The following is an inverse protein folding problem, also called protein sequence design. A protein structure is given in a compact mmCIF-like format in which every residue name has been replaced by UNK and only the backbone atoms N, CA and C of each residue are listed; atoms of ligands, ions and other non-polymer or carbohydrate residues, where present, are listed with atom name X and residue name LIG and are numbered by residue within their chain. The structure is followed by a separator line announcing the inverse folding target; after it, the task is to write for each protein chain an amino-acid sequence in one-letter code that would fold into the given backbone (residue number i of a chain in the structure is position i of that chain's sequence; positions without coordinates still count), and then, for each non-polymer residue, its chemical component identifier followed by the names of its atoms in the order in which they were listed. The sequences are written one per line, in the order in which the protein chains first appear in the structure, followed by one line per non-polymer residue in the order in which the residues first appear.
data_IF_060519119971
#
_entry.id   IF_060519119971
#
_cell.length_a   1.000
_cell.length_b   1.000
_cell.length_c   1.000
_cell.angle_alpha   90.00
_cell.angle_beta   90.00
_cell.angle_gamma   90.00
#
_symmetry.space_group_name_H-M   'P 1'
#
loop_
_entity.id
_entity.type
_entity.pdbx_description
1 polymer ?
#
# COMPACT_ATOMS: atom_id res chain seq x y z
N UNK A 1 40.08 -16.17 26.04
CA UNK A 1 39.08 -15.90 24.88
C UNK A 1 39.23 -16.46 24.10
N UNK A 2 39.00 -18.06 23.14
CA UNK A 2 38.69 -18.58 22.08
C UNK A 2 38.48 -17.70 20.67
N UNK A 3 38.44 -17.42 19.76
CA UNK A 3 37.67 -16.75 18.91
C UNK A 3 36.30 -17.79 18.30
N UNK A 4 35.50 -17.35 18.11
CA UNK A 4 33.88 -17.97 17.53
C UNK A 4 34.47 -18.77 16.23
N UNK A 5 34.03 -19.73 15.52
CA UNK A 5 34.74 -20.17 13.82
C UNK A 5 33.46 -19.47 13.35
N UNK A 6 34.38 -18.75 12.31
CA UNK A 6 33.63 -18.41 11.21
C UNK A 6 32.39 -19.24 10.60
N UNK A 7 31.20 -19.70 10.99
CA UNK A 7 30.28 -20.58 9.67
C UNK A 7 30.18 -19.74 8.42
N UNK A 8 30.75 -19.83 7.76
CA UNK A 8 30.85 -20.06 6.46
C UNK A 8 29.84 -21.52 5.85
N UNK A 9 28.39 -21.58 5.70
CA UNK A 9 27.49 -22.37 5.13
C UNK A 9 27.17 -22.70 4.23
N UNK A 10 27.62 -23.27 3.59
CA UNK A 10 27.91 -24.29 1.87
C UNK A 10 26.28 -24.01 1.73
N UNK A 11 26.19 -23.36 0.44
CA UNK A 11 25.05 -22.98 0.02
C UNK A 11 24.37 -23.96 -1.36
N UNK A 12 25.30 -25.31 -0.72
CA UNK A 12 24.62 -26.57 -2.32
C UNK A 12 23.53 -27.51 -0.76
N UNK A 13 23.56 -27.18 0.29
CA UNK A 13 22.68 -28.47 1.16
C UNK A 13 22.16 -28.02 1.73
N UNK A 14 21.06 -27.56 1.41
CA UNK A 14 18.71 -27.07 2.10
C UNK A 14 18.75 -28.68 2.92
N UNK A 15 19.19 -29.45 3.76
CA UNK A 15 18.64 -30.55 4.16
C UNK A 15 17.58 -29.63 5.51
N UNK A 16 16.27 -30.83 5.20
CA UNK A 16 15.62 -30.12 6.30
C UNK A 16 16.00 -30.69 7.83
N UNK A 17 15.52 -29.29 8.66
CA UNK A 17 16.61 -30.14 9.91
C UNK A 17 15.34 -31.00 10.71
N UNK A 18 15.61 -31.67 12.02
CA UNK A 18 15.17 -32.35 12.45
C UNK A 18 13.73 -32.08 12.87
N UNK A 19 13.93 -30.40 13.30
CA UNK A 19 12.71 -29.96 14.06
C UNK A 19 12.15 -29.21 12.87
N UNK A 20 11.90 -29.72 11.36
CA UNK A 20 10.71 -29.42 10.37
C UNK A 20 10.99 -28.29 9.92
N UNK A 21 12.12 -26.88 10.25
CA UNK A 21 12.52 -25.96 10.04
C UNK A 21 13.14 -25.86 8.70
N UNK A 22 13.43 -24.98 7.50
CA UNK A 22 14.00 -24.97 6.37
C UNK A 22 14.44 -23.76 6.00
N UNK A 23 15.37 -23.18 5.51
CA UNK A 23 16.24 -22.67 5.10
C UNK A 23 15.49 -22.02 4.01
N UNK A 24 15.16 -20.66 3.23
CA UNK A 24 14.30 -20.28 2.64
C UNK A 24 15.40 -18.61 1.91
N UNK A 25 15.51 -18.28 1.06
CA UNK A 25 15.72 -17.02 0.20
C UNK A 25 14.39 -16.00 0.25
N UNK A 26 14.34 -15.04 0.79
CA UNK A 26 13.16 -13.71 0.65
C UNK A 26 13.69 -13.10 -0.25
N UNK A 27 12.33 -13.61 -1.48
CA UNK A 27 13.31 -12.97 -2.70
C UNK A 27 12.62 -11.12 -2.56
N UNK A 28 11.83 -11.03 -1.64
CA UNK A 28 11.01 -9.74 -2.02
C UNK A 28 10.71 -8.93 -0.77
N UNK A 29 10.60 -7.79 -0.28
CA UNK A 29 10.18 -7.23 0.45
C UNK A 29 9.29 -6.40 0.73
N UNK A 30 8.54 -6.38 1.72
CA UNK A 30 7.51 -5.17 1.58
C UNK A 30 7.80 -4.11 2.64
N UNK A 31 7.63 -3.20 3.29
CA UNK A 31 7.55 -2.23 4.12
C UNK A 31 6.69 -1.20 4.37
N UNK A 32 5.87 -1.50 5.29
CA UNK A 32 4.63 -0.42 6.40
C UNK A 32 5.31 1.04 6.34
N UNK A 33 4.97 2.05 5.73
CA UNK A 33 5.79 3.36 5.82
C UNK A 33 4.68 4.15 6.85
N UNK A 34 5.23 4.38 7.76
CA UNK A 34 4.85 5.10 8.88
C UNK A 34 3.60 6.38 8.17
N UNK A 35 2.50 6.54 8.73
CA UNK A 35 1.65 7.45 7.78
C UNK A 35 2.11 8.96 8.35
N UNK A 36 3.02 9.08 9.27
CA UNK A 36 3.47 10.04 9.94
C UNK A 36 4.83 10.86 8.82
N UNK A 37 5.22 9.44 8.12
CA UNK A 37 6.97 10.17 7.04
C UNK A 37 6.22 10.83 5.82
N UNK A 38 5.02 10.36 5.25
CA UNK A 38 4.70 11.08 4.13
C UNK A 38 4.29 12.41 4.27
N UNK A 39 3.28 12.76 5.55
CA UNK A 39 2.60 14.05 5.83
C UNK A 39 3.79 14.81 6.95
N UNK A 40 4.49 15.12 6.14
CA UNK A 40 4.88 17.10 7.17
C UNK A 40 6.19 16.68 7.25
N UNK A 41 7.33 16.87 6.38
CA UNK A 41 8.38 17.13 6.75
C UNK A 41 8.38 18.95 7.29
N UNK A 42 7.53 19.70 6.96
CA UNK A 42 7.92 21.38 7.19
C UNK A 42 6.02 21.62 7.52
N UNK A 43 5.45 21.09 8.64
CA UNK A 43 3.91 21.77 9.23
C UNK A 43 3.80 21.74 10.30
N UNK A 44 3.30 23.14 11.03
CA UNK A 44 2.47 22.96 12.53
C UNK A 44 1.20 22.50 12.38
N UNK A 45 1.14 21.70 11.76
CA UNK A 45 -0.43 20.98 12.22
C UNK A 45 -0.76 20.38 12.93
N UNK A 46 -1.86 20.98 13.65
CA UNK A 46 -2.65 20.17 14.67
C UNK A 46 -3.70 19.73 13.87
N UNK A 47 -3.98 18.08 14.34
CA UNK A 47 -5.64 17.77 13.84
C UNK A 47 -6.06 16.48 14.80
N UNK A 48 -7.09 16.51 14.66
CA UNK A 48 -8.00 15.46 15.24
C UNK A 48 -9.18 15.13 14.67
N UNK A 49 -9.23 13.67 14.28
CA UNK A 49 -10.03 13.41 14.12
C UNK A 49 -10.92 12.11 14.64
N UNK A 50 -12.36 12.07 15.17
CA UNK A 50 -13.01 11.16 16.29
C UNK A 50 -14.19 10.97 15.11
N UNK A 51 -14.60 9.91 15.70
CA UNK A 51 -15.89 8.96 15.31
C UNK A 51 -16.63 8.43 16.38
N UNK A 52 -17.86 8.95 16.52
CA UNK A 52 -18.71 9.26 17.28
C UNK A 52 -19.25 7.56 17.89
N UNK A 53 -20.07 7.08 18.77
CA UNK A 53 -20.66 5.79 18.41
C UNK A 53 -21.76 5.82 17.34
N UNK A 54 -22.55 6.98 16.59
CA UNK A 54 -23.14 7.24 15.83
C UNK A 54 -22.46 6.60 14.36
N UNK A 55 -21.47 7.07 14.40
CA UNK A 55 -20.17 6.98 13.32
C UNK A 55 -20.30 8.39 12.40
N UNK A 56 -21.03 9.37 13.04
CA UNK A 56 -20.79 11.06 13.46
C UNK A 56 -19.06 11.02 13.55
N UNK A 57 -18.48 11.91 12.55
CA UNK A 57 -17.35 12.61 12.22
C UNK A 57 -16.99 14.30 12.98
N UNK A 58 -16.40 14.16 13.77
CA UNK A 58 -15.49 15.28 14.47
C UNK A 58 -14.53 15.48 13.84
N UNK A 59 -13.75 16.49 13.00
CA UNK A 59 -12.54 16.58 12.62
C UNK A 59 -12.31 18.75 13.09
N UNK A 60 -10.92 18.26 14.10
CA UNK A 60 -10.44 19.59 14.42
C UNK A 60 -9.36 19.51 13.35
N UNK A 61 -8.76 21.25 13.05
CA UNK A 61 -7.58 21.16 12.87
C UNK A 61 -6.80 22.44 13.04
N UNK A 62 -5.87 22.65 12.95
CA UNK A 62 -4.79 23.87 12.77
C UNK A 62 -3.72 24.09 12.10
N UNK A 63 -3.30 24.83 11.09
CA UNK A 63 -2.18 24.51 10.13
C UNK A 63 -1.57 25.85 9.88
N UNK A 64 -0.65 25.94 9.51
CA UNK A 64 -0.22 27.57 9.23
C UNK A 64 -0.02 27.46 7.49
N UNK A 65 -0.58 28.25 7.07
CA UNK A 65 -0.07 28.17 5.26
C UNK A 65 1.09 28.85 4.95
N UNK A 66 1.55 28.41 3.27
CA UNK A 66 2.74 29.13 2.89
C UNK A 66 2.91 30.36 3.24
N UNK A 67 1.46 31.30 3.36
CA UNK A 67 1.97 32.86 3.30
C UNK A 67 2.10 33.27 5.35
N UNK A 68 1.97 32.32 5.83
CA UNK A 68 2.33 32.60 7.54
C UNK A 68 0.69 32.25 8.09
N UNK A 69 -0.29 32.50 7.89
CA UNK A 69 -1.17 32.42 7.86
C UNK A 69 -1.93 31.37 8.86
N UNK A 70 -2.51 31.49 9.89
CA UNK A 70 -3.09 30.37 10.59
C UNK A 70 -4.48 30.19 10.00
N UNK A 71 -5.24 29.04 9.48
CA UNK A 71 -6.02 28.16 9.25
C UNK A 71 -6.34 27.33 10.06
N UNK A 72 -7.47 27.56 10.82
CA UNK A 72 -8.53 26.73 12.08
C UNK A 72 -9.94 26.10 11.24
N UNK A 73 -9.98 24.61 11.36
CA UNK A 73 -11.04 24.20 11.17
C UNK A 73 -11.67 23.30 11.69
N UNK A 74 -13.04 23.39 12.17
CA UNK A 74 -13.64 22.83 12.91
C UNK A 74 -15.17 21.80 12.30
N UNK A 75 -15.30 20.66 11.67
CA UNK A 75 -16.14 19.84 11.25
C UNK A 75 -16.96 19.00 12.34
N UNK A 76 -17.91 19.37 12.93
CA UNK A 76 -19.08 18.15 13.61
C UNK A 76 -20.30 18.16 13.01
N UNK A 77 -20.34 16.31 12.39
CA UNK A 77 -21.48 15.67 11.77
C UNK A 77 -22.27 16.05 13.01
N UNK A 78 -23.77 16.04 12.89
CA UNK A 78 -25.05 15.36 13.18
C UNK A 78 -25.90 14.70 12.73
N UNK A 79 -25.43 13.95 11.79
CA UNK A 79 -26.25 13.01 10.98
C UNK A 79 -27.15 11.76 12.22
N UNK A 80 -28.74 11.38 12.22
CA UNK A 80 -29.22 10.50 12.52
C UNK A 80 -29.03 9.08 11.73
N UNK A 81 -28.97 9.54 10.86
CA UNK A 81 -28.54 8.32 9.51
C UNK A 81 -26.82 7.66 9.81
N UNK A 82 -26.92 6.65 9.77
CA UNK A 82 -25.70 5.60 9.41
C UNK A 82 -25.01 6.31 7.81
N UNK A 83 -22.91 6.10 8.05
CA UNK A 83 -22.20 6.15 6.64
C UNK A 83 -22.06 4.73 6.45
N UNK A 84 -22.24 4.52 4.86
CA UNK A 84 -21.44 3.39 4.88
C UNK A 84 -20.04 4.11 3.88
N UNK A 85 -19.00 4.18 4.50
CA UNK A 85 -17.43 4.39 4.14
C UNK A 85 -17.37 3.48 3.12
N UNK A 86 -15.92 3.70 2.13
CA UNK A 86 -15.31 2.59 1.24
C UNK A 86 -14.15 2.88 1.61
N UNK A 87 -13.73 1.77 0.46
CA UNK A 87 -11.97 1.51 1.01
C UNK A 87 -11.72 2.19 -0.52
N UNK A 88 -10.45 2.93 -0.76
CA UNK A 88 -10.43 3.02 -2.13
C UNK A 88 -8.32 2.75 -2.04
N UNK A 89 -8.35 2.47 -3.29
CA UNK A 89 -6.84 2.31 -3.63
C UNK A 89 -6.39 3.81 -4.54
N UNK A 90 -5.68 4.19 -3.89
CA UNK A 90 -5.08 5.45 -4.39
C UNK A 90 -3.51 5.33 -5.48
N UNK A 91 -4.29 5.94 -6.91
CA UNK A 91 -3.11 5.38 -7.81
C UNK A 91 -2.15 6.48 -7.55
N UNK A 92 -1.12 6.12 -6.31
CA UNK A 92 0.35 6.96 -6.06
C UNK A 92 0.99 6.86 -7.17
N UNK A 93 2.09 8.01 -7.28
CA UNK A 93 3.20 7.82 -8.34
C UNK A 93 2.73 7.62 -9.37
N UNK A 94 1.68 7.96 -9.82
CA UNK A 94 1.28 7.46 -11.35
C UNK A 94 2.07 8.38 -12.41
N UNK A 95 2.37 9.23 -11.52
CA UNK A 95 3.56 10.39 -12.92
C UNK A 95 4.87 10.25 -12.97
N UNK A 96 5.37 9.77 -11.83
CA UNK A 96 6.55 8.59 -11.58
C UNK A 96 7.07 8.22 -12.63
N UNK A 97 8.63 8.51 -13.36
CA UNK A 97 9.07 7.95 -14.18
C UNK A 97 10.08 6.11 -14.08
N UNK A 98 10.68 7.08 -12.67
CA UNK A 98 11.28 5.73 -11.87
C UNK A 98 11.37 6.11 -10.58
N UNK A 99 10.18 5.40 -10.02
CA UNK A 99 10.36 5.21 -8.62
C UNK A 99 11.15 4.85 -8.10
N UNK A 100 11.31 4.44 -6.71
CA UNK A 100 12.37 4.05 -6.17
C UNK A 100 11.51 2.63 -5.43
N UNK A 101 10.17 2.58 -5.25
CA UNK A 101 9.23 1.52 -5.29
C UNK A 101 7.67 1.44 -5.59
N UNK A 102 6.92 0.95 -5.77
CA UNK A 102 5.57 0.26 -5.83
C UNK A 102 4.74 1.24 -5.01
N UNK A 103 4.13 2.30 -4.63
CA UNK A 103 3.40 2.98 -3.66
C UNK A 103 1.89 2.41 -3.59
N UNK A 104 2.05 1.25 -2.52
CA UNK A 104 0.55 1.02 -2.13
C UNK A 104 0.01 1.33 -1.41
N UNK A 105 -1.53 2.41 -2.10
CA UNK A 105 -1.18 3.14 -0.74
C UNK A 105 -3.33 2.64 -0.94
N UNK A 106 -3.67 2.14 0.41
CA UNK A 106 -5.44 2.10 0.73
C UNK A 106 -5.67 2.68 1.84
N UNK A 107 -6.96 4.01 1.44
CA UNK A 107 -7.26 4.63 2.47
C UNK A 107 -8.94 3.72 2.81
N UNK A 108 -8.56 3.30 3.81
CA UNK A 108 -9.81 2.50 4.65
C UNK A 108 -10.98 3.89 5.19
N UNK A 109 -12.34 3.28 4.99
CA UNK A 109 -13.53 4.17 5.47
C UNK A 109 -13.38 5.35 5.04
N UNK A 110 -12.50 5.74 3.47
CA UNK A 110 -12.58 6.67 3.22
C UNK A 110 -14.68 7.59 2.33
N UNK A 111 -14.46 8.37 3.10
CA UNK A 111 -16.07 8.93 2.78
C UNK A 111 -16.04 10.80 3.05
N UNK A 112 -17.00 11.29 2.61
CA UNK A 112 -17.21 12.70 3.05
C UNK A 112 -17.96 13.23 3.89
N UNK A 113 -17.41 13.75 4.77
CA UNK A 113 -18.30 15.06 5.57
C UNK A 113 -19.38 15.47 4.89
N UNK A 114 -21.01 15.09 6.23
CA UNK A 114 -21.73 14.81 5.51
C UNK A 114 -22.42 16.45 6.20
N UNK A 115 -23.02 17.31 5.44
CA UNK A 115 -23.41 18.62 5.68
C UNK A 115 -24.50 18.64 6.85
N UNK A 116 -25.01 17.52 7.38
CA UNK A 116 -25.66 17.50 9.02
C UNK A 116 -24.47 17.85 9.95
N UNK A 117 -24.60 19.06 10.53
CA UNK A 117 -23.95 19.65 11.09
C UNK A 117 -23.56 21.18 10.89
N UNK A 118 -22.27 21.16 11.92
CA UNK A 118 -21.18 22.42 11.76
C UNK A 118 -20.52 22.14 10.78
N UNK A 119 -19.94 23.55 10.04
CA UNK A 119 -18.60 23.80 8.84
C UNK A 119 -18.17 24.93 9.64
N UNK A 120 -16.87 25.08 10.28
CA UNK A 120 -16.35 26.27 10.44
C UNK A 120 -14.94 26.36 10.06
N UNK A 121 -14.80 27.75 9.14
CA UNK A 121 -13.05 27.64 8.70
C UNK A 121 -13.13 28.84 9.28
N UNK A 122 -11.68 29.63 9.71
CA UNK A 122 -11.23 30.83 9.50
C UNK A 122 -9.66 30.70 9.30
N UNK A 123 -9.74 31.94 8.68
CA UNK A 123 -8.05 32.26 8.52
C UNK A 123 -7.76 33.71 9.06
N UNK A 124 -6.25 33.76 9.90
CA UNK A 124 -6.17 34.71 10.58
C UNK A 124 -7.55 35.21 11.70
N UNK A 125 -8.00 34.00 12.23
CA UNK A 125 -9.13 34.54 12.70
C UNK A 125 -10.33 35.09 12.49
N UNK A 126 -10.32 35.10 10.89
CA UNK A 126 -11.31 35.73 10.11
C UNK A 126 -11.89 34.21 9.72
N UNK A 127 -13.34 34.33 9.83
CA UNK A 127 -14.60 33.58 9.52
C UNK A 127 -14.30 33.30 7.80
N UNK A 128 -14.16 32.39 7.21
CA UNK A 128 -14.33 31.88 5.67
C UNK A 128 -15.47 31.13 5.62
N UNK A 129 -16.38 32.22 4.60
CA UNK A 129 -17.38 31.49 4.20
C UNK A 129 -16.69 30.31 3.10
N UNK A 130 -17.05 28.90 3.64
CA UNK A 130 -16.83 28.05 2.77
C UNK A 130 -17.69 27.97 1.22
N UNK A 131 -17.29 27.85 0.50
CA UNK A 131 -17.76 28.12 -1.33
C UNK A 131 -19.30 27.15 -1.17
N UNK A 132 -20.02 26.93 -1.29
CA UNK A 132 -21.08 26.44 -1.97
C UNK A 132 -20.72 25.29 -3.10
N UNK A 133 -21.41 24.10 -3.28
CA UNK A 133 -21.10 23.48 -4.39
C UNK A 133 -22.16 23.80 -5.20
N UNK A 134 -22.35 23.65 -6.23
CA UNK A 134 -22.85 24.35 -7.15
C UNK A 134 -23.89 23.52 -7.69
N UNK A 135 -23.90 21.74 -7.27
CA UNK A 135 -24.44 20.78 -7.12
C UNK A 135 -24.40 19.71 -5.74
N UNK A 136 -25.46 19.19 -5.33
CA UNK A 136 -25.45 18.55 -4.39
C UNK A 136 -24.88 17.31 -4.32
N UNK A 137 -23.51 17.25 -3.33
CA UNK A 137 -23.44 15.37 -3.57
C UNK A 137 -24.04 14.88 -2.73
N UNK A 138 -25.01 14.20 -3.34
CA UNK A 138 -26.33 13.51 -2.29
C UNK A 138 -25.19 12.07 -2.28
N UNK A 139 -25.13 11.41 -1.13
CA UNK A 139 -25.17 9.80 -0.71
C UNK A 139 -25.48 9.33 0.18
N UNK A 140 -26.55 8.13 -0.12
CA UNK A 140 -26.83 7.34 0.91
C UNK A 140 -28.14 7.95 1.67
N UNK A 141 -28.91 8.85 0.44
CA UNK A 141 -29.86 9.96 1.28
C UNK A 141 -29.51 11.16 1.44
N UNK A 142 -28.32 11.24 2.13
CA UNK A 142 -27.53 12.62 2.68
C UNK A 142 -26.57 13.48 1.50
N UNK A 143 -26.53 15.14 2.32
CA UNK A 143 -26.07 15.60 1.64
C UNK A 143 -24.36 16.07 2.14
N UNK A 144 -23.33 16.05 1.20
CA UNK A 144 -21.91 15.72 1.44
C UNK A 144 -21.47 16.85 0.83
N UNK A 145 -20.34 17.26 1.50
CA UNK A 145 -18.93 18.39 1.28
C UNK A 145 -18.63 17.61 0.57
N UNK A 146 -17.22 18.72 -0.57
CA UNK A 146 -16.29 18.11 -0.74
C UNK A 146 -15.57 17.59 0.32
N UNK A 147 -15.28 17.56 1.34
CA UNK A 147 -14.24 17.78 2.46
C UNK A 147 -14.11 16.06 2.63
N UNK A 148 -13.04 15.78 2.40
CA UNK A 148 -12.73 14.17 2.33
C UNK A 148 -12.33 13.78 3.73
N UNK A 149 -12.16 12.61 4.55
CA UNK A 149 -11.83 12.02 5.41
C UNK A 149 -11.41 10.70 5.59
N UNK A 150 -10.40 10.23 6.00
CA UNK A 150 -9.61 8.99 5.80
C UNK A 150 -9.65 8.90 7.44
N UNK A 151 -10.17 8.14 8.46
CA UNK A 151 -9.43 7.61 9.29
C UNK A 151 -8.50 6.47 9.44
N UNK A 152 -8.10 5.26 8.72
CA UNK A 152 -7.46 4.65 8.64
C UNK A 152 -6.37 4.64 7.21
N UNK A 153 -5.41 4.57 7.23
CA UNK A 153 -4.93 4.69 5.97
C UNK A 153 -3.37 3.41 5.99
N UNK A 154 -3.36 2.52 5.20
CA UNK A 154 -2.12 1.39 4.53
C UNK A 154 -1.34 2.12 3.18
N UNK A 155 -0.16 2.37 4.00
CA UNK A 155 0.79 3.29 3.17
C UNK A 155 2.21 1.92 2.85
N UNK A 156 1.87 0.54 1.63
CA UNK A 156 3.09 -0.44 1.45
C UNK A 156 4.16 0.39 0.80
N UNK A 157 5.03 0.07 1.26
CA UNK A 157 6.51 0.27 0.31
C UNK A 157 6.87 -1.45 -0.70
N UNK A 158 6.05 -1.39 -1.73
CA UNK A 158 5.82 -2.70 -2.29
C UNK A 158 7.43 -2.82 -3.33
N UNK A 159 8.00 -3.67 -2.50
CA UNK A 159 9.43 -4.28 -3.41
C UNK A 159 10.14 -3.12 -3.94
N UNK A 160 10.72 -2.55 -2.53
CA UNK A 160 11.64 -0.79 -2.97
C UNK A 160 12.92 -1.66 -3.35
N UNK A 161 13.25 -0.69 -4.79
CA UNK A 161 14.47 -1.26 -5.25
C UNK A 161 16.00 -0.68 -4.59
N UNK A 162 16.02 0.24 -3.31
CA UNK A 162 17.22 0.07 -2.07
C UNK A 162 17.49 -0.71 -1.64
N UNK A 163 16.36 -2.05 -1.64
CA UNK A 163 16.62 -3.07 -1.11
C UNK A 163 17.94 -3.58 -1.73
N UNK A 164 19.39 -3.79 -1.26
CA UNK A 164 20.43 -4.43 -1.92
C UNK A 164 20.62 -5.68 -1.27
N UNK A 165 20.52 -5.94 -0.51
CA UNK A 165 20.66 -7.56 -0.25
C UNK A 165 19.74 -8.62 -0.07
N UNK A 166 19.79 -9.79 -0.42
CA UNK A 166 18.97 -10.88 -0.57
C UNK A 166 18.99 -11.61 1.63
N UNK A 167 17.82 -11.69 1.74
CA UNK A 167 17.35 -12.36 2.99
C UNK A 167 17.31 -13.51 2.95
N UNK A 168 18.17 -14.71 3.72
CA UNK A 168 18.07 -15.50 4.46
C UNK A 168 17.37 -15.85 5.10
N UNK A 169 16.62 -16.41 5.61
CA UNK A 169 15.61 -16.80 6.85
C UNK A 169 15.10 -18.45 6.86
N UNK A 170 14.76 -19.07 8.25
CA UNK A 170 14.59 -20.55 8.54
C UNK A 170 12.92 -20.04 8.72
N UNK A 171 11.66 -21.02 7.90
CA UNK A 171 11.29 -21.29 7.95
C UNK A 171 10.42 -21.44 9.33
N UNK A 172 9.36 -21.64 10.27
CA UNK A 172 8.88 -21.77 10.78
C UNK A 172 8.54 -23.41 11.14
N UNK A 173 8.35 -24.27 11.77
CA UNK A 173 8.66 -25.61 11.73
C UNK A 173 7.30 -26.44 10.99
N UNK A 174 6.09 -25.67 11.07
CA UNK A 174 5.17 -26.30 11.01
C UNK A 174 3.94 -25.37 10.00
N UNK A 175 4.39 -24.38 9.54
CA UNK A 175 3.76 -23.35 8.90
C UNK A 175 4.55 -23.29 7.08
N UNK A 176 5.86 -23.42 7.26
CA UNK A 176 6.55 -23.01 6.04
C UNK A 176 6.32 -21.24 5.78
N UNK A 177 6.81 -20.49 7.05
CA UNK A 177 6.47 -19.04 7.06
C UNK A 177 7.42 -18.24 7.45
N UNK A 178 7.37 -17.21 7.06
CA UNK A 178 8.67 -16.29 7.83
C UNK A 178 7.95 -15.04 8.50
N UNK A 179 7.90 -14.87 10.06
CA UNK A 179 7.17 -13.46 10.18
C UNK A 179 8.19 -12.27 10.61
N UNK A 180 8.01 -11.37 10.30
CA UNK A 180 9.17 -9.77 10.02
C UNK A 180 8.20 -8.74 10.75
N UNK A 181 8.20 -8.26 12.34
CA UNK A 181 7.11 -7.56 12.43
C UNK A 181 5.25 -7.65 12.04
N UNK A 182 5.13 -6.97 10.95
CA UNK A 182 3.40 -6.80 10.49
C UNK A 182 3.60 -7.95 9.00
N UNK A 183 5.10 -8.26 8.98
CA UNK A 183 4.78 -8.91 7.60
C UNK A 183 5.28 -10.44 7.82
N UNK A 184 3.97 -11.47 6.78
CA UNK A 184 4.42 -12.67 7.20
C UNK A 184 4.85 -13.48 5.40
N UNK A 185 5.68 -13.60 5.40
CA UNK A 185 5.90 -14.54 3.92
C UNK A 185 5.55 -16.09 4.10
N UNK A 186 4.90 -16.68 3.33
CA UNK A 186 4.15 -17.91 3.07
C UNK A 186 5.33 -18.62 1.80
N UNK A 187 5.67 -19.48 1.65
CA UNK A 187 6.62 -20.57 1.07
C UNK A 187 6.02 -21.42 0.80
N UNK A 188 6.21 -22.34 -0.92
CA UNK A 188 5.36 -23.77 -1.28
C UNK A 188 6.69 -24.25 -1.29
N UNK A 189 7.04 -25.40 -0.64
CA UNK A 189 8.90 -25.28 -1.33
C UNK A 189 9.68 -23.81 -0.99
N UNK A 190 10.70 -23.79 -1.69
CA UNK A 190 11.53 -22.54 -1.86
C UNK A 190 10.90 -21.89 -2.32
N UNK A 191 10.12 -21.70 -3.10
CA UNK A 191 8.99 -20.80 -3.47
C UNK A 191 8.22 -19.82 -2.79
N UNK A 192 8.03 -18.75 -2.94
CA UNK A 192 7.03 -17.74 -2.56
C UNK A 192 6.30 -17.52 -3.40
N UNK A 193 4.83 -18.26 -2.03
CA UNK A 193 3.77 -18.44 -2.55
C UNK A 193 3.10 -16.99 -2.37
N UNK A 194 2.86 -16.71 -0.77
CA UNK A 194 2.49 -15.38 -0.50
C UNK A 194 3.39 -14.64 0.50
N UNK A 195 2.93 -13.19 0.53
CA UNK A 195 3.20 -12.23 1.26
C UNK A 195 1.75 -11.60 1.86
N UNK A 196 2.19 -11.75 3.65
CA UNK A 196 0.48 -10.94 3.77
C UNK A 196 1.56 -9.96 4.87
N UNK A 197 0.41 -8.68 5.20
CA UNK A 197 0.98 -7.38 5.91
C UNK A 197 -0.22 -6.92 5.65
N UNK A 198 -0.74 -6.79 7.18
CA UNK A 198 -1.88 -6.02 7.79
C UNK A 198 -3.44 -6.66 7.00
N UNK A 199 -4.21 -5.97 6.48
CA UNK A 199 -5.12 -6.48 5.99
C UNK A 199 -4.48 -6.56 4.30
N UNK A 200 -3.75 -6.41 3.46
CA UNK A 200 -3.24 -6.89 2.38
C UNK A 200 -2.13 -7.95 2.71
N UNK A 201 -2.93 -8.99 1.16
CA UNK A 201 -1.30 -9.44 0.65
C UNK A 201 -0.98 -9.88 -0.96
N UNK A 202 0.14 -10.38 -1.14
CA UNK A 202 0.64 -10.61 -2.30
C UNK A 202 0.94 -11.56 -2.67
N UNK A 203 -0.06 -12.08 -3.34
CA UNK A 203 0.22 -13.71 -3.91
C UNK A 203 0.56 -14.06 -5.15
N UNK A 204 1.06 -15.12 -5.42
CA UNK A 204 2.15 -15.52 -6.75
C UNK A 204 1.66 -16.61 -6.94
N UNK A 205 0.99 -17.32 -8.43
CA UNK A 205 0.55 -18.07 -9.21
C UNK A 205 0.93 -18.52 -10.50
N UNK A 206 2.43 -19.91 -10.38
CA UNK A 206 2.58 -20.48 -9.42
C UNK A 206 3.57 -19.75 -8.29
N UNK A 207 4.01 -20.70 -7.68
CA UNK A 207 4.87 -19.96 -6.40
C UNK A 207 6.04 -19.14 -7.07
N UNK A 208 6.66 -18.44 -6.32
CA UNK A 208 7.65 -17.82 -7.04
C UNK A 208 8.83 -18.20 -6.93
N UNK A 209 9.44 -18.77 -7.93
CA UNK A 209 11.03 -19.32 -7.56
C UNK A 209 12.05 -18.70 -8.05
N UNK A 210 13.24 -17.99 -7.29
CA UNK A 210 13.96 -17.41 -8.01
C UNK A 210 14.81 -18.74 -8.85
N UNK A 211 15.15 -20.09 -8.51
CA UNK A 211 16.48 -20.38 -8.89
C UNK A 211 15.53 -21.63 -9.61
N UNK A 212 14.31 -21.06 -10.50
CA UNK A 212 13.94 -21.80 -11.59
C UNK A 212 13.24 -20.97 -12.35
N UNK A 213 14.01 -20.83 -13.98
CA UNK A 213 13.40 -20.36 -15.17
C UNK A 213 11.38 -20.49 -15.15
N UNK A 214 10.76 -19.48 -14.92
CA UNK A 214 9.46 -19.48 -14.81
C UNK A 214 9.01 -18.04 -14.99
N UNK A 215 7.40 -18.68 -15.32
CA UNK A 215 6.28 -17.45 -15.46
C UNK A 215 5.32 -17.41 -14.92
N UNK A 216 4.48 -16.26 -14.41
CA UNK A 216 3.25 -16.56 -13.95
C UNK A 216 2.67 -15.66 -13.53
N UNK A 217 1.17 -15.42 -12.83
CA UNK A 217 0.67 -14.35 -12.83
C UNK A 217 0.90 -14.00 -10.86
N UNK A 218 0.63 -12.49 -10.75
CA UNK A 218 1.20 -11.82 -9.10
C UNK A 218 0.04 -10.99 -9.27
N UNK A 219 -0.52 -10.81 -8.06
CA UNK A 219 -1.61 -9.90 -7.54
C UNK A 219 -1.26 -9.31 -5.97
N UNK A 220 -1.52 -8.31 -5.90
CA UNK A 220 -1.64 -7.62 -4.79
C UNK A 220 -3.39 -7.23 -4.56
N UNK A 221 -3.76 -7.74 -3.08
CA UNK A 221 -5.15 -7.46 -2.93
C UNK A 221 -5.41 -6.95 -1.56
N UNK A 222 -6.30 -6.00 -1.02
CA UNK A 222 -6.65 -5.89 0.12
C UNK A 222 -8.06 -6.57 0.69
N UNK A 223 -8.33 -6.55 1.94
CA UNK A 223 -9.68 -7.38 2.09
C UNK A 223 -10.40 -6.74 2.23
N UNK A 224 -12.08 -6.97 2.36
CA UNK A 224 -12.81 -5.95 2.61
C UNK A 224 -13.59 -5.31 1.46
N UNK A 225 -13.06 -5.81 0.09
CA UNK A 225 -13.34 -4.78 -1.25
C UNK A 225 -12.18 -4.07 -1.55
N UNK A 226 -11.28 -3.56 -0.81
CA UNK A 226 -10.21 -2.99 -0.65
C UNK A 226 -10.12 -2.08 -2.54
N UNK A 227 -9.84 -3.17 -3.31
CA UNK A 227 -9.43 -3.25 -4.93
C UNK A 227 -8.15 -3.96 -4.47
N UNK A 228 -7.04 -4.01 -5.90
CA UNK A 228 -5.76 -4.26 -5.63
C UNK A 228 -5.25 -3.99 -7.38
N UNK A 229 -3.85 -4.50 -7.54
CA UNK A 229 -3.57 -4.76 -9.08
C UNK A 229 -3.35 -6.22 -8.58
N UNK A 230 -3.21 -6.64 -10.20
CA UNK A 230 -2.68 -7.42 -10.72
C UNK A 230 -1.73 -7.69 -12.30
N UNK A 231 -0.74 -9.04 -11.97
CA UNK A 231 0.23 -8.00 -13.23
C UNK A 231 1.13 -9.90 -13.45
N UNK A 232 2.00 -9.67 -14.38
CA UNK A 232 2.79 -10.94 -14.81
C UNK A 232 3.90 -10.83 -14.53
N UNK A 233 4.59 -12.03 -13.54
CA UNK A 233 6.00 -12.22 -13.32
C UNK A 233 6.46 -13.09 -14.34
N UNK A 234 8.03 -12.97 -14.30
CA UNK A 234 9.05 -13.55 -15.07
C UNK A 234 10.45 -13.77 -14.77
N UNK A 235 10.92 -15.40 -14.77
CA UNK A 235 11.95 -15.36 -13.95
C UNK A 235 12.64 -15.64 -15.41
N UNK A 236 14.05 -15.20 -15.70
CA UNK A 236 14.77 -15.45 -17.06
C UNK A 236 16.07 -16.07 -17.43
N UNK A 237 16.60 -16.09 -15.83
CA UNK A 237 17.67 -16.51 -15.56
C UNK A 237 17.29 -17.41 -14.60
N UNK A 238 18.05 -18.08 -14.51
CA UNK A 238 17.89 -19.35 -12.56
C UNK A 238 19.90 -19.80 -12.71
N UNK A 239 20.14 -20.12 -11.52
CA UNK A 239 21.17 -21.07 -10.89
C UNK A 239 21.02 -19.92 -9.84
N UNK A 240 22.97 -19.56 -10.51
CA UNK A 240 23.52 -18.49 -9.55
C UNK A 240 23.65 -16.71 -9.88
N UNK A 241 22.45 -16.35 -11.02
CA UNK A 241 22.23 -15.44 -11.58
C UNK A 241 20.79 -15.62 -11.30
N UNK A 242 19.65 -14.66 -10.95
CA UNK A 242 18.49 -14.96 -11.50
C UNK A 242 17.45 -13.23 -11.96
N UNK A 243 16.77 -13.27 -12.83
CA UNK A 243 16.17 -11.72 -13.18
C UNK A 243 14.86 -11.96 -13.00
N UNK A 244 13.83 -11.07 -12.24
CA UNK A 244 12.99 -11.23 -12.03
C UNK A 244 12.39 -10.04 -12.48
N UNK A 245 11.20 -10.18 -13.31
CA UNK A 245 10.37 -9.07 -13.69
C UNK A 245 8.95 -8.78 -13.68
N UNK A 246 8.54 -8.00 -13.02
CA UNK A 246 7.00 -7.31 -12.52
C UNK A 246 6.67 -6.77 -13.25
N UNK A 247 5.06 -7.30 -13.70
CA UNK A 247 4.47 -6.14 -14.68
C UNK A 247 3.33 -5.89 -14.29
N UNK A 248 2.66 -4.95 -14.08
CA UNK A 248 1.43 -4.42 -13.94
C UNK A 248 0.71 -4.65 -14.98
N UNK A 249 -0.30 -5.31 -15.12
CA UNK A 249 -1.69 -5.70 -16.26
C UNK A 249 -2.62 -4.91 -15.94
N UNK A 250 -3.03 -4.90 -14.60
CA UNK A 250 -4.41 -4.85 -14.83
C UNK A 250 -4.56 -4.16 -12.86
N UNK A 251 -5.13 -3.06 -13.24
CA UNK A 251 -6.42 -2.33 -11.56
C UNK A 251 -6.96 -3.01 -11.79
N UNK A 252 -7.54 -3.67 -9.96
CA UNK A 252 -9.25 -3.80 -9.87
C UNK A 252 -9.34 -2.64 -8.91
N UNK A 253 -10.72 -2.56 -9.48
CA UNK A 253 -11.25 -1.46 -8.88
C UNK A 253 -12.17 -1.88 -7.45
N UNK A 254 -12.24 -1.50 -5.97
CA UNK A 254 -12.63 -1.41 -5.11
C UNK A 254 -14.62 -1.32 -5.13
N UNK A 255 -15.42 -2.46 -5.01
CA UNK A 255 -16.51 -2.82 -5.53
C UNK A 255 -17.30 -1.38 -4.58
N UNK A 256 -18.12 -0.77 -5.83
CA UNK A 256 -18.60 0.50 -4.54
C UNK A 256 -20.43 0.54 -4.76
N UNK A 257 -20.94 0.21 -3.59
CA UNK A 257 -22.31 0.01 -3.57
C UNK A 257 -22.92 1.59 -3.71
N UNK A 258 -22.74 2.47 -3.22
CA UNK A 258 -23.39 3.95 -3.62
C UNK A 258 -23.31 4.34 -4.66
N UNK A 259 -24.10 5.20 -5.56
CA UNK A 259 -24.22 5.95 -6.97
C UNK A 259 -22.72 6.92 -7.04
N UNK A 260 -22.60 7.68 -5.71
CA UNK A 260 -21.92 8.84 -5.53
C UNK A 260 -20.15 8.08 -6.03
N UNK A 261 -20.14 7.00 -5.30
CA UNK A 261 -18.50 6.18 -5.60
C UNK A 261 -18.55 5.79 -6.68
N UNK A 262 -19.45 5.61 -7.69
CA UNK A 262 -19.25 5.03 -8.43
C UNK A 262 -19.04 5.97 -9.34
N UNK A 263 -19.25 7.27 -9.28
CA UNK A 263 -19.59 7.93 -9.77
C UNK A 263 -17.76 8.52 -10.17
N UNK A 264 -17.40 8.64 -8.76
CA UNK A 264 -15.99 8.84 -8.55
C UNK A 264 -14.90 7.53 -8.66
N UNK A 265 -15.09 6.88 -8.62
CA UNK A 265 -14.79 5.51 -8.88
C UNK A 265 -15.06 4.25 -9.72
N UNK A 266 -14.52 4.77 -10.84
CA UNK A 266 -14.68 3.71 -12.21
C UNK A 266 -13.40 3.96 -12.60
N UNK A 267 -13.28 3.09 -13.79
CA UNK A 267 -12.29 2.55 -14.80
C UNK A 267 -11.85 4.17 -15.80
N UNK A 268 -13.08 5.34 -15.49
CA UNK A 268 -13.10 6.46 -16.42
C UNK A 268 -12.61 7.47 -15.77
N UNK A 269 -12.58 7.29 -14.17
CA UNK A 269 -11.96 8.07 -13.15
C UNK A 269 -10.49 8.39 -12.86
N UNK A 270 -10.23 9.23 -12.35
CA UNK A 270 -8.32 9.40 -11.72
C UNK A 270 -8.23 8.13 -10.65
N UNK A 271 -9.51 7.48 -9.98
CA UNK A 271 -8.63 6.60 -9.14
C UNK A 271 -8.82 5.04 -10.13
N UNK A 272 -9.45 5.61 -11.68
CA UNK A 272 -9.36 4.22 -12.43
C UNK A 272 -8.26 3.90 -13.71
N UNK A 273 -7.90 4.68 -13.56
CA UNK A 273 -6.49 5.35 -14.15
C UNK A 273 -5.42 4.95 -13.33
N UNK A 274 -4.88 3.56 -13.59
CA UNK A 274 -3.36 3.19 -13.03
C UNK A 274 -2.16 3.06 -14.01
N UNK A 275 -1.50 3.18 -13.86
CA UNK A 275 -0.05 3.13 -14.90
C UNK A 275 0.30 1.91 -14.61
N UNK A 276 -0.52 1.35 -15.89
CA UNK A 276 -0.37 -0.32 -16.13
C UNK A 276 1.33 -0.52 -17.09
N UNK A 277 1.78 0.82 -16.88
CA UNK A 277 3.03 0.25 -17.60
C UNK A 277 4.46 0.09 -16.15
N UNK A 278 3.68 0.52 -15.11
CA UNK A 278 4.62 -0.24 -13.79
C UNK A 278 5.41 -1.32 -13.96
N UNK A 279 7.07 -1.66 -13.63
CA UNK A 279 7.41 -2.88 -14.10
C UNK A 279 8.83 -2.54 -12.85
N UNK A 280 8.73 -3.64 -12.50
CA UNK A 280 9.77 -3.79 -11.26
C UNK A 280 11.11 -5.10 -12.18
N UNK A 281 11.92 -5.01 -12.45
CA UNK A 281 12.98 -5.25 -12.89
C UNK A 281 14.07 -5.39 -11.85
N UNK A 282 14.43 -6.57 -11.48
CA UNK A 282 15.57 -6.97 -10.53
C UNK A 282 16.35 -8.12 -11.25
N UNK A 283 17.80 -8.05 -10.77
CA UNK A 283 18.70 -9.03 -10.52
C UNK A 283 19.42 -9.47 -9.50
N UNK A 284 19.30 -10.84 -9.25
CA UNK A 284 19.46 -11.17 -7.79
C UNK A 284 20.74 -12.11 -8.15
N UNK A 285 21.98 -12.11 -7.00
CA UNK A 285 22.56 -12.58 -7.41
C UNK A 285 22.75 -13.75 -5.95
N UNK A 286 22.08 -15.15 -5.94
CA UNK A 286 22.08 -15.79 -5.18
C UNK A 286 23.03 -16.58 -4.07
N UNK A 287 24.05 -16.36 -5.05
CA UNK A 287 25.59 -16.96 -4.43
C UNK A 287 26.23 -15.97 -3.33
N UNK A 288 26.05 -14.68 -3.84
CA UNK A 288 26.91 -13.56 -3.31
C UNK A 288 25.74 -12.90 -2.20
N UNK A 289 24.07 -13.23 -2.44
CA UNK A 289 23.30 -12.61 -0.80
C UNK A 289 23.04 -11.08 -1.76
N UNK A 290 22.96 -11.07 -2.75
CA UNK A 290 22.80 -9.37 -3.47
C UNK A 290 22.04 -9.29 -4.52
N UNK A 291 21.06 -8.33 -4.39
CA UNK A 291 20.24 -7.76 -4.81
C UNK A 291 20.15 -6.35 -6.28
N UNK A 292 20.08 -5.59 -7.20
CA UNK A 292 19.91 -4.94 -7.71
C UNK A 292 19.13 -4.96 -8.97
N UNK A 293 18.12 -3.97 -8.42
CA UNK A 293 16.46 -3.71 -8.63
C UNK A 293 16.11 -2.47 -9.00
N UNK A 294 15.08 -1.68 -10.02
CA UNK A 294 14.96 -0.83 -10.45
C UNK A 294 12.78 -0.83 -10.59
N UNK A 295 12.37 0.14 -10.13
CA UNK A 295 10.94 0.13 -11.04
C UNK A 295 11.32 1.44 -12.01
N UNK A 296 10.58 1.45 -12.90
CA UNK A 296 10.15 2.02 -14.39
C UNK A 296 8.86 2.08 -14.60
N UNK A 297 8.33 3.10 -15.20
CA UNK A 297 6.96 3.16 -15.38
C UNK A 297 7.00 4.06 -16.91
N UNK A 298 7.17 3.14 -18.21
CA UNK A 298 6.74 3.37 -19.25
C UNK A 298 5.58 4.40 -20.34
N UNK A 299 4.65 4.56 -19.26
CA UNK A 299 3.48 5.42 -19.71
C UNK A 299 3.15 5.65 -18.20
N UNK A 300 4.12 7.02 -17.68
CA UNK A 300 3.62 7.70 -16.60
C UNK A 300 1.85 8.55 -16.65
N UNK A 301 1.15 9.12 -16.35
CA UNK A 301 -0.16 9.48 -16.11
C UNK A 301 0.30 11.32 -15.69
N UNK A 302 0.11 11.87 -16.55
CA UNK A 302 0.87 13.49 -16.89
C UNK A 302 0.80 13.85 -17.84
#
# INVERSE_FOLDING_TARGET
MRPLPDDHLDPATYQRTATGTRAVVVPLTIRVAPVTSLALQNSDLEATLERDERGNIHIVFAVTDTSGRRIEGAFHENSPLPSLPTQLLAPVGASARTPVMFPHFVLHDFDFVRLSGRMEVTVDGHPLQLGGIPVPLVAQGQPRSFVKFVPETDILEVFPADVTELRHAMTDADRDTVTEGEVTHLFAGDALERIRVRTTEVVFDPPLDLRARGEGDWSIRTEGHGGGVQGRYVVSDADAQARLQLRITRAVLPHQRDVLYRLFVNEKSFFGTWPLAYCYDGTFDLDAGTVSARWFNDAPLG
#
